data_IF_542131110013
#
_entry.id   IF_542131110013
#
_cell.length_a   1.000
_cell.length_b   1.000
_cell.length_c   1.000
_cell.angle_alpha   90.00
_cell.angle_beta   90.00
_cell.angle_gamma   90.00
#
_symmetry.space_group_name_H-M   'P 1'
#
loop_
_entity.id
_entity.type
_entity.pdbx_description
1 polymer ?
#
# COMPACT_ATOMS: atom_id res chain seq x y z
N UNK A 1 23.04 -7.78 3.30
CA UNK A 1 22.43 -7.15 2.47
C UNK A 1 22.50 -4.90 2.84
N UNK A 2 22.06 -4.69 4.11
CA UNK A 2 21.48 -3.75 3.95
C UNK A 2 23.04 -2.48 4.05
N UNK A 3 24.47 -3.35 4.38
CA UNK A 3 25.65 -2.88 4.18
C UNK A 3 26.06 -2.74 3.14
N UNK A 4 25.72 -3.18 1.80
CA UNK A 4 26.41 -3.41 0.40
C UNK A 4 25.02 -2.28 -0.04
N UNK A 5 24.09 -2.08 0.37
CA UNK A 5 23.09 -1.10 0.04
C UNK A 5 23.63 0.10 0.86
N UNK A 6 24.01 0.34 1.55
CA UNK A 6 24.26 1.69 2.45
C UNK A 6 25.65 2.41 1.86
N UNK A 7 26.55 1.44 1.72
CA UNK A 7 28.06 1.33 1.19
C UNK A 7 28.21 1.64 -0.48
N UNK A 8 26.96 1.34 -1.10
CA UNK A 8 27.02 1.36 -2.52
C UNK A 8 25.79 1.76 -2.97
N UNK A 9 25.92 3.37 -2.71
CA UNK A 9 24.27 4.70 -3.24
C UNK A 9 24.27 4.28 -4.37
N UNK A 10 22.93 4.08 -4.45
CA UNK A 10 22.57 4.22 -6.17
C UNK A 10 21.11 3.87 -6.61
N UNK A 11 20.05 4.31 -7.15
CA UNK A 11 18.95 3.77 -7.55
C UNK A 11 18.73 2.39 -8.49
N UNK A 12 18.32 1.44 -7.86
CA UNK A 12 19.26 -0.08 -8.76
C UNK A 12 18.55 0.17 -10.15
N UNK A 13 17.58 0.56 -10.62
CA UNK A 13 17.06 1.26 -12.13
C UNK A 13 17.81 2.35 -13.17
N UNK A 14 18.90 2.95 -11.87
CA UNK A 14 20.12 3.76 -13.15
C UNK A 14 21.20 2.54 -13.93
N UNK A 15 20.99 1.62 -12.71
CA UNK A 15 21.79 0.68 -13.80
C UNK A 15 20.85 -0.95 -14.77
N UNK A 16 19.77 -0.88 -13.91
CA UNK A 16 19.17 -1.70 -14.68
C UNK A 16 17.78 -1.21 -15.45
N UNK A 17 17.88 0.07 -15.47
CA UNK A 17 16.72 0.81 -16.23
C UNK A 17 16.41 0.37 -17.43
N UNK A 18 16.97 -0.20 -18.46
CA UNK A 18 16.61 -0.70 -19.82
C UNK A 18 16.03 -2.39 -19.72
N UNK A 19 15.94 -2.65 -18.19
CA UNK A 19 15.11 -4.11 -18.25
C UNK A 19 13.84 -4.32 -17.48
N UNK A 20 14.33 -3.04 -15.87
CA UNK A 20 12.96 -2.81 -15.62
C UNK A 20 12.18 -2.14 -15.47
N UNK A 21 12.16 -0.84 -16.09
CA UNK A 21 11.47 0.07 -16.88
C UNK A 21 10.89 -0.40 -18.03
N UNK A 22 9.84 0.46 -18.28
CA UNK A 22 8.36 1.06 -17.24
C UNK A 22 7.83 0.16 -16.15
N UNK A 23 8.47 -1.05 -15.53
CA UNK A 23 7.67 -1.95 -14.45
C UNK A 23 7.68 -1.56 -13.63
N UNK A 24 9.19 -1.49 -12.91
CA UNK A 24 9.40 -1.05 -11.68
C UNK A 24 10.15 -0.20 -11.49
N UNK A 25 10.27 1.33 -12.27
CA UNK A 25 11.79 1.91 -11.89
C UNK A 25 11.70 2.18 -10.30
N UNK A 26 12.68 3.01 -9.91
CA UNK A 26 12.67 3.63 -8.72
C UNK A 26 12.57 4.82 -9.01
N UNK A 27 11.73 5.54 -8.15
CA UNK A 27 11.09 7.00 -8.22
C UNK A 27 11.00 7.80 -7.49
N UNK A 28 10.91 7.03 -6.09
CA UNK A 28 11.10 7.63 -4.96
C UNK A 28 12.77 7.92 -4.33
N UNK A 29 13.90 6.85 -5.09
CA UNK A 29 15.37 6.69 -4.92
C UNK A 29 14.93 5.52 -3.88
N UNK A 30 16.29 5.59 -3.11
CA UNK A 30 16.87 4.46 -2.17
C UNK A 30 17.00 4.94 -0.89
N UNK A 31 16.66 6.13 -0.44
CA UNK A 31 16.75 6.45 0.88
C UNK A 31 16.04 6.11 1.99
N UNK A 32 14.86 5.79 1.23
CA UNK A 32 13.55 5.62 2.08
C UNK A 32 13.37 4.29 2.67
N UNK A 33 13.99 3.39 1.16
CA UNK A 33 14.95 1.85 1.64
C UNK A 33 15.83 1.36 2.51
N UNK A 34 16.63 2.85 2.99
CA UNK A 34 17.97 2.79 3.78
C UNK A 34 17.58 2.68 4.98
N UNK A 35 16.54 3.74 5.34
CA UNK A 35 15.30 4.34 6.90
C UNK A 35 14.86 3.33 7.09
N UNK A 36 14.71 2.38 5.97
CA UNK A 36 13.09 1.26 6.26
C UNK A 36 13.67 0.17 6.45
N UNK A 37 14.68 -0.09 5.93
CA UNK A 37 15.57 -1.51 5.91
C UNK A 37 16.25 -1.09 7.54
N UNK A 38 16.95 -0.03 8.11
CA UNK A 38 17.61 0.38 9.43
C UNK A 38 16.84 0.03 10.06
N UNK A 39 15.54 0.45 10.26
CA UNK A 39 14.13 0.45 11.28
C UNK A 39 13.85 -1.03 11.46
N UNK A 40 13.55 -1.82 10.48
CA UNK A 40 13.57 -3.19 10.85
C UNK A 40 14.63 -4.00 11.16
N UNK A 41 15.81 -3.55 11.12
CA UNK A 41 16.76 -4.54 11.29
C UNK A 41 17.00 -3.77 12.82
N UNK A 42 17.01 -2.62 13.42
CA UNK A 42 16.84 -2.23 14.81
C UNK A 42 15.69 -3.10 15.43
N UNK A 43 14.50 -3.12 14.81
CA UNK A 43 13.18 -3.67 15.26
C UNK A 43 13.70 -5.30 15.55
N UNK A 44 14.35 -6.06 14.53
CA UNK A 44 14.49 -7.68 14.64
C UNK A 44 15.83 -7.85 15.38
N UNK A 45 16.78 -6.69 15.27
CA UNK A 45 17.92 -7.48 16.23
C UNK A 45 18.58 -6.66 17.81
N UNK A 46 17.40 -5.93 17.86
CA UNK A 46 17.69 -4.95 19.06
C UNK A 46 19.57 -4.70 19.11
N UNK A 47 20.04 -4.41 18.03
CA UNK A 47 21.02 -3.80 18.08
C UNK A 47 21.23 -2.26 18.08
N UNK A 48 22.05 -1.54 19.17
CA UNK A 48 21.86 -0.36 19.19
C UNK A 48 22.48 0.57 17.87
N UNK A 49 23.03 -0.26 17.21
CA UNK A 49 23.95 0.72 16.00
C UNK A 49 22.99 1.13 14.75
N UNK A 50 21.84 0.52 14.36
CA UNK A 50 21.02 0.58 13.75
C UNK A 50 20.28 2.13 14.37
N UNK A 51 19.71 2.57 15.53
CA UNK A 51 19.33 3.61 16.25
C UNK A 51 19.99 4.20 16.08
N UNK A 52 21.59 4.12 15.80
CA UNK A 52 22.38 5.19 15.84
C UNK A 52 22.51 5.80 14.51
N UNK A 53 22.24 4.86 13.82
CA UNK A 53 21.72 5.16 11.97
C UNK A 53 21.09 5.81 11.80
N UNK A 54 19.87 5.82 12.69
CA UNK A 54 18.13 6.00 11.83
C UNK A 54 18.48 7.11 12.48
N UNK A 55 19.09 7.87 13.96
CA UNK A 55 19.66 8.78 14.08
C UNK A 55 20.22 10.11 13.28
N UNK A 56 21.44 9.39 13.00
CA UNK A 56 22.34 10.32 12.23
C UNK A 56 22.24 10.47 11.17
N UNK A 57 21.12 9.69 10.59
CA UNK A 57 21.08 9.83 8.74
C UNK A 57 19.96 10.15 8.92
N UNK A 58 18.83 9.95 9.61
CA UNK A 58 17.45 10.08 8.97
C UNK A 58 16.37 11.56 8.84
N UNK A 59 17.34 12.68 8.79
CA UNK A 59 17.36 13.49 8.28
C UNK A 59 17.59 13.53 6.78
N UNK A 60 18.76 13.15 6.56
CA UNK A 60 18.98 13.61 5.13
C UNK A 60 18.29 12.40 4.54
N UNK A 61 17.91 11.34 4.97
CA UNK A 61 17.17 9.76 4.06
C UNK A 61 15.74 10.15 4.48
N UNK A 62 15.48 11.40 4.29
CA UNK A 62 14.04 11.76 4.31
C UNK A 62 12.97 11.73 5.54
N UNK A 63 13.42 11.85 6.55
CA UNK A 63 12.04 11.49 7.97
C UNK A 63 11.54 12.66 8.23
N UNK A 64 12.16 14.01 7.84
CA UNK A 64 11.38 15.16 8.08
C UNK A 64 10.27 15.63 6.64
N UNK A 65 10.57 14.86 5.62
CA UNK A 65 10.04 14.74 3.94
C UNK A 65 8.54 13.74 4.49
N UNK A 66 7.30 14.80 3.99
CA UNK A 66 6.31 14.34 4.42
C UNK A 66 5.86 14.02 2.51
N UNK A 67 5.24 12.21 2.98
CA UNK A 67 4.78 11.77 1.86
C UNK A 67 2.95 11.09 1.80
N UNK A 68 2.66 11.33 0.77
CA UNK A 68 0.87 11.12 1.27
C UNK A 68 0.76 8.92 0.82
N UNK A 69 1.70 8.83 0.31
CA UNK A 69 1.54 7.07 0.05
C UNK A 69 2.40 6.26 0.51
N UNK A 70 1.62 5.22 1.13
CA UNK A 70 3.15 3.78 1.08
C UNK A 70 2.36 2.85 0.34
N UNK A 71 4.11 2.60 -0.32
CA UNK A 71 3.75 1.46 -1.61
C UNK A 71 5.50 0.78 -1.76
N UNK A 72 5.24 -0.26 -3.00
CA UNK A 72 6.49 -0.77 -3.23
C UNK A 72 7.78 0.26 -3.50
N UNK A 73 7.52 1.53 -3.94
CA UNK A 73 8.65 2.56 -4.51
C UNK A 73 8.60 3.39 -3.34
N UNK A 74 7.83 3.87 -2.26
CA UNK A 74 8.03 4.88 -1.23
C UNK A 74 7.42 3.76 0.09
N UNK A 75 8.33 4.39 1.28
CA UNK A 75 8.62 3.62 2.50
C UNK A 75 8.48 4.70 3.67
N UNK A 76 8.41 5.91 3.25
CA UNK A 76 8.56 7.27 4.12
C UNK A 76 7.79 7.03 5.18
N UNK A 77 6.17 7.28 4.60
CA UNK A 77 4.97 6.28 6.16
C UNK A 77 4.92 5.87 6.41
N UNK A 78 5.87 4.35 5.95
CA UNK A 78 5.97 3.27 6.54
C UNK A 78 6.59 3.11 7.41
N UNK A 79 7.59 4.03 7.23
CA UNK A 79 9.19 4.11 7.97
C UNK A 79 8.62 5.18 9.68
N UNK A 80 7.93 6.15 9.22
CA UNK A 80 7.55 6.96 10.44
C UNK A 80 6.66 5.97 11.05
N UNK A 81 5.42 5.66 10.45
CA UNK A 81 4.28 4.36 11.17
C UNK A 81 5.64 3.63 11.90
N UNK A 82 6.34 3.27 11.71
CA UNK A 82 7.22 1.90 12.55
C UNK A 82 8.09 2.74 13.44
N UNK A 83 8.45 3.95 13.25
CA UNK A 83 9.54 4.63 14.12
C UNK A 83 8.45 4.82 15.74
N UNK A 84 7.13 5.65 15.23
CA UNK A 84 6.39 6.38 15.90
C UNK A 84 6.16 5.14 17.14
N UNK A 85 5.86 4.08 17.05
CA UNK A 85 5.79 2.77 18.06
C UNK A 85 6.92 3.53 19.15
N UNK A 86 7.72 3.25 18.98
CA UNK A 86 9.36 3.59 20.12
C UNK A 86 8.91 5.00 20.41
N UNK A 87 8.01 6.02 20.10
CA UNK A 87 8.00 7.35 21.23
C UNK A 87 7.12 6.81 21.98
N UNK A 88 6.19 6.17 21.19
CA UNK A 88 4.51 6.28 21.67
C UNK A 88 4.52 5.02 23.16
N UNK A 89 5.02 3.76 22.87
CA UNK A 89 5.16 2.49 23.77
C UNK A 89 6.53 2.80 24.40
N UNK A 90 7.80 2.82 23.75
CA UNK A 90 9.15 2.67 24.62
C UNK A 90 9.30 4.01 24.93
N UNK A 91 8.92 4.84 24.46
CA UNK A 91 8.80 6.43 25.51
C UNK A 91 10.91 6.99 25.08
N UNK A 92 10.85 6.58 23.59
CA UNK A 92 12.23 7.16 23.08
C UNK A 92 12.12 8.59 22.82
N UNK A 93 12.56 9.31 23.54
CA UNK A 93 12.21 10.93 22.94
C UNK A 93 12.40 11.36 21.76
N UNK A 94 13.72 10.48 21.36
CA UNK A 94 14.31 10.95 19.95
C UNK A 94 13.92 10.10 19.08
N UNK A 95 12.66 9.57 18.73
CA UNK A 95 12.07 9.08 18.08
C UNK A 95 10.42 10.35 17.91
N UNK A 96 10.33 11.48 18.18
CA UNK A 96 9.43 12.32 18.42
C UNK A 96 8.71 12.54 17.20
N UNK A 97 9.81 13.08 15.98
CA UNK A 97 9.63 13.08 15.03
C UNK A 97 8.63 12.46 14.37
N UNK A 98 9.05 10.87 14.08
CA UNK A 98 8.87 10.14 13.50
C UNK A 98 7.25 10.10 13.57
N UNK A 99 6.50 10.58 15.15
CA UNK A 99 5.28 10.63 15.42
C UNK A 99 4.81 12.00 14.88
N UNK A 100 5.41 13.11 14.96
CA UNK A 100 4.90 14.32 14.46
C UNK A 100 4.48 13.86 12.94
N UNK A 101 5.63 13.23 12.27
CA UNK A 101 5.33 13.07 10.82
C UNK A 101 4.52 11.72 10.21
N UNK A 102 3.88 10.97 11.29
CA UNK A 102 2.63 9.92 11.34
C UNK A 102 1.23 10.53 11.14
N UNK A 103 1.41 11.53 12.95
CA UNK A 103 0.34 12.84 12.70
C UNK A 103 -0.09 13.05 11.30
N UNK A 104 1.05 13.53 10.50
CA UNK A 104 0.94 14.61 9.61
C UNK A 104 -0.16 13.78 8.30
N UNK A 105 0.62 12.63 8.22
CA UNK A 105 -0.39 11.78 7.17
C UNK A 105 -1.42 10.90 7.69
N UNK A 106 -1.67 10.88 8.97
CA UNK A 106 -3.37 10.60 9.64
C UNK A 106 -4.13 11.64 9.10
N UNK A 107 -3.84 13.07 9.68
CA UNK A 107 -4.16 14.46 9.56
C UNK A 107 -4.46 14.63 7.49
N UNK A 108 -3.75 14.08 6.76
CA UNK A 108 -3.77 14.63 5.42
C UNK A 108 -4.87 13.46 4.79
N UNK A 109 -5.17 11.98 4.93
CA UNK A 109 -5.87 11.49 4.87
C UNK A 109 -7.82 11.55 5.64
N UNK A 110 -8.00 12.18 6.67
CA UNK A 110 -9.04 12.07 7.09
C UNK A 110 -9.95 13.82 6.87
N UNK A 111 -11.27 13.65 6.34
CA UNK A 111 -11.69 14.98 5.87
C UNK A 111 -12.72 16.02 7.32
N UNK A 112 -11.97 17.06 7.07
CA UNK A 112 -12.77 18.33 7.99
C UNK A 112 -11.40 18.38 9.14
N UNK A 113 -10.09 18.00 8.46
CA UNK A 113 -8.85 18.33 9.57
C UNK A 113 -8.04 19.55 8.78
N UNK A 114 -7.65 19.97 9.17
CA UNK A 114 -7.12 21.44 8.65
C UNK A 114 -5.91 21.13 7.26
N UNK A 115 -5.18 20.02 7.63
CA UNK A 115 -4.20 19.46 6.84
C UNK A 115 -4.73 18.18 5.72
N UNK A 116 -6.60 18.19 5.59
CA UNK A 116 -6.89 17.02 4.57
C UNK A 116 -6.52 17.28 3.04
N UNK A 117 -5.79 16.51 2.69
CA UNK A 117 -5.54 16.36 1.19
C UNK A 117 -6.00 15.33 -0.10
N UNK A 118 -6.04 13.78 1.39
CA UNK A 118 -6.28 13.00 0.29
C UNK A 118 -7.80 13.14 -0.92
N UNK A 119 -7.95 11.96 -2.02
CA UNK A 119 -9.17 12.41 -2.78
C UNK A 119 -10.03 10.91 -2.45
N UNK A 120 -11.40 11.52 -2.67
CA UNK A 120 -12.60 10.33 -2.07
C UNK A 120 -13.08 9.92 -2.96
N UNK A 121 -13.33 8.85 -4.12
CA UNK A 121 -14.87 9.07 -4.67
C UNK A 121 -15.92 9.34 -4.31
N UNK A 122 -16.78 9.71 -5.07
CA UNK A 122 -18.23 9.35 -4.69
C UNK A 122 -18.71 8.39 -3.81
N UNK A 123 -18.95 7.06 -3.78
CA UNK A 123 -18.85 6.16 -2.70
C UNK A 123 -18.02 5.81 -1.99
N UNK A 124 -17.18 7.12 -1.16
CA UNK A 124 -16.17 6.97 -0.21
C UNK A 124 -14.92 6.38 -0.47
N UNK A 125 -14.46 6.14 -1.49
CA UNK A 125 -12.95 5.21 -1.60
C UNK A 125 -11.79 6.25 -1.86
N UNK A 126 -10.87 5.57 -1.03
CA UNK A 126 -9.63 6.33 -0.75
C UNK A 126 -9.16 6.41 -2.32
N UNK A 127 -9.06 7.53 -3.53
CA UNK A 127 -8.28 7.45 -4.46
C UNK A 127 -7.07 8.33 -4.85
N UNK A 128 -5.83 7.14 -4.94
CA UNK A 128 -4.67 7.86 -4.94
C UNK A 128 -4.23 7.63 -6.62
N UNK A 129 -4.54 7.08 -7.21
CA UNK A 129 -3.46 6.45 -8.61
C UNK A 129 -5.32 6.15 -10.03
N UNK A 130 -4.70 6.30 -10.51
CA UNK A 130 -6.08 5.90 -11.78
C UNK A 130 -5.50 3.87 -11.98
N UNK A 131 -4.75 3.64 -11.81
CA UNK A 131 -4.61 1.99 -12.45
C UNK A 131 -3.67 1.53 -10.49
N UNK A 132 -4.63 0.49 -10.37
CA UNK A 132 -4.65 -0.46 -9.38
C UNK A 132 -4.48 0.51 -8.04
N UNK A 133 -5.29 0.97 -8.41
CA UNK A 133 -6.02 2.44 -6.63
C UNK A 133 -5.90 1.13 -5.40
N UNK A 134 -6.68 0.18 -5.41
CA UNK A 134 -7.17 -0.68 -4.40
C UNK A 134 -5.47 -1.33 -3.62
N UNK A 135 -4.29 -1.00 -4.48
CA UNK A 135 -2.99 -1.31 -3.51
C UNK A 135 -2.76 -0.27 -2.45
N UNK A 136 -2.86 1.28 -2.41
CA UNK A 136 -3.01 2.24 -2.23
C UNK A 136 -4.46 2.53 -0.80
N UNK A 137 -5.46 1.77 -1.31
CA UNK A 137 -6.37 1.23 -0.37
C UNK A 137 -6.13 0.89 1.25
N UNK A 138 -5.69 -0.71 0.42
CA UNK A 138 -5.09 -1.64 1.28
C UNK A 138 -4.13 -1.31 2.22
N UNK A 139 -2.87 -0.81 1.84
CA UNK A 139 -1.33 -0.20 2.16
C UNK A 139 -1.68 1.40 3.44
N UNK A 140 -2.92 1.74 3.06
CA UNK A 140 -3.59 2.88 4.08
C UNK A 140 -4.21 2.51 5.25
N UNK A 141 -5.09 1.21 4.72
CA UNK A 141 -6.21 0.68 5.56
C UNK A 141 -4.91 0.15 6.73
N UNK A 142 -3.51 -0.79 6.07
CA UNK A 142 -2.82 -1.65 7.54
C UNK A 142 -2.12 -0.15 8.18
N UNK A 143 -2.03 0.77 7.73
CA UNK A 143 -1.21 1.80 8.42
C UNK A 143 -1.92 2.17 9.77
N UNK A 144 -3.13 2.92 9.22
CA UNK A 144 -4.10 3.19 9.60
C UNK A 144 -4.60 2.42 11.34
N UNK A 145 -4.77 0.94 11.04
CA UNK A 145 -4.99 0.11 11.76
C UNK A 145 -3.54 -0.27 12.74
N UNK A 146 -2.58 0.03 12.19
CA UNK A 146 -1.32 -0.25 12.68
C UNK A 146 -0.62 0.78 13.52
N UNK A 147 -1.31 2.21 13.31
CA UNK A 147 -1.06 3.31 14.22
C UNK A 147 -2.26 3.70 15.07
N UNK A 148 -3.27 2.69 14.82
CA UNK A 148 -4.41 2.54 15.79
C UNK A 148 -4.18 2.00 17.01
N UNK A 149 -3.15 0.97 16.98
CA UNK A 149 -2.91 -0.10 17.91
C UNK A 149 -1.74 0.58 18.89
N UNK A 150 -1.19 1.74 18.30
CA UNK A 150 0.03 1.96 19.22
C UNK A 150 -0.50 3.25 20.20
N UNK A 151 -1.77 4.13 19.49
CA UNK A 151 -2.40 4.70 20.29
C UNK A 151 -3.17 4.56 21.17
N UNK A 152 -4.21 3.40 21.25
CA UNK A 152 -4.32 2.46 22.08
C UNK A 152 -3.71 1.87 23.05
N UNK A 153 -2.56 1.63 22.80
CA UNK A 153 -1.43 0.97 23.64
C UNK A 153 -0.67 2.32 24.60
N UNK A 154 -0.69 3.30 24.17
CA UNK A 154 0.21 4.42 24.34
C UNK A 154 -1.23 4.95 25.49
N UNK A 155 -2.38 5.25 25.28
CA UNK A 155 -3.17 6.28 25.55
C UNK A 155 -3.35 7.48 24.58
N UNK A 156 -2.40 7.79 23.85
CA UNK A 156 -2.34 8.91 22.72
C UNK A 156 -3.54 9.27 21.43
N UNK A 157 -3.11 10.17 20.73
CA UNK A 157 -3.99 10.59 19.85
C UNK A 157 -2.84 11.35 18.66
N UNK A 158 -3.82 11.50 17.77
CA UNK A 158 -3.10 12.16 16.63
C UNK A 158 -3.67 13.81 16.51
N UNK A 159 -2.64 14.85 16.44
CA UNK A 159 -2.76 15.87 16.89
C UNK A 159 -2.91 16.71 15.48
N UNK A 160 -4.56 16.94 14.77
CA UNK A 160 -4.30 17.46 13.46
C UNK A 160 -5.04 19.40 13.72
N UNK A 161 -3.95 19.65 14.26
CA UNK A 161 -3.96 21.34 14.35
C UNK A 161 -5.08 21.25 15.90
N UNK A 162 -6.16 22.32 15.50
CA UNK A 162 -7.34 21.86 16.76
C UNK A 162 -8.02 20.53 16.35
N UNK A 163 -7.88 19.39 15.67
CA UNK A 163 -9.26 18.10 15.44
C UNK A 163 -8.05 17.60 16.16
N UNK A 164 -8.57 16.43 17.16
CA UNK A 164 -7.87 15.25 17.07
C UNK A 164 -8.44 14.57 16.93
N UNK A 165 -7.13 13.42 16.58
CA UNK A 165 -7.95 12.16 15.48
C UNK A 165 -7.58 10.96 16.66
N UNK A 166 -8.50 10.41 17.09
CA UNK A 166 -8.34 8.89 18.12
C UNK A 166 -8.35 7.76 17.41
N UNK A 167 -7.60 6.88 17.94
CA UNK A 167 -7.47 5.32 17.55
C UNK A 167 -9.00 4.73 16.60
N UNK A 168 -10.12 5.03 17.38
CA UNK A 168 -11.60 4.43 16.98
C UNK A 168 -11.90 5.09 15.65
N UNK A 169 -11.18 6.25 15.42
CA UNK A 169 -11.48 7.29 14.35
C UNK A 169 -10.57 6.54 13.21
N UNK A 170 -9.33 6.17 13.51
CA UNK A 170 -8.38 5.49 12.09
C UNK A 170 -9.05 4.05 12.34
N UNK A 171 -9.84 3.29 12.81
CA UNK A 171 -10.26 1.94 12.88
C UNK A 171 -11.29 2.20 11.50
N UNK A 172 -12.39 2.78 12.10
CA UNK A 172 -13.19 2.82 11.55
C UNK A 172 -13.11 3.62 9.86
N UNK A 173 -12.34 4.43 9.87
CA UNK A 173 -11.89 4.61 8.27
C UNK A 173 -10.98 3.59 7.67
N UNK A 174 -10.40 2.71 8.29
CA UNK A 174 -9.50 1.90 7.64
C UNK A 174 -10.88 0.53 7.52
N UNK A 175 -11.95 0.75 8.54
CA UNK A 175 -12.85 -0.77 7.90
C UNK A 175 -14.04 -0.21 6.92
N UNK A 176 -14.38 1.13 6.76
CA UNK A 176 -15.00 2.06 5.66
C UNK A 176 -14.07 1.65 4.40
N UNK A 177 -12.78 1.64 4.19
CA UNK A 177 -12.05 1.01 3.11
C UNK A 177 -12.37 -0.12 2.79
N UNK A 178 -12.22 -0.96 3.71
CA UNK A 178 -11.87 -2.94 3.74
C UNK A 178 -13.73 -3.06 3.56
N UNK A 179 -14.48 -2.69 3.44
CA UNK A 179 -15.87 -2.61 3.37
C UNK A 179 -16.01 -2.48 1.68
N UNK A 180 -15.56 -1.40 1.54
CA UNK A 180 -15.98 -0.87 0.24
C UNK A 180 -15.44 -2.05 -0.48
N UNK A 181 -14.17 -2.57 -0.45
CA UNK A 181 -13.23 -3.47 -1.16
C UNK A 181 -14.35 -4.69 -1.13
N UNK A 182 -14.96 -5.01 0.00
CA UNK A 182 -15.95 -5.89 0.12
C UNK A 182 -17.04 -6.07 -0.40
N UNK A 183 -17.49 -4.95 -0.79
CA UNK A 183 -18.85 -4.79 -1.04
C UNK A 183 -19.94 -3.82 -0.95
N UNK A 184 -19.81 -3.00 0.39
CA UNK A 184 -20.31 -1.87 0.39
C UNK A 184 -20.07 -0.22 -0.52
N UNK A 185 -20.12 -0.74 -1.63
CA UNK A 185 -19.61 0.33 -2.76
C UNK A 185 -21.03 -0.05 -3.61
N UNK A 186 -21.03 1.54 -4.60
CA UNK A 186 -21.88 1.73 -4.95
C UNK A 186 -22.66 0.78 -6.35
N UNK A 187 -21.84 0.12 -6.71
CA UNK A 187 -21.90 -1.45 -7.49
C UNK A 187 -21.92 -2.59 -7.11
N UNK A 188 -22.64 -2.83 -5.70
CA UNK A 188 -23.06 -3.75 -4.70
C UNK A 188 -21.79 -5.47 -5.18
N UNK A 189 -20.49 -4.93 -5.34
CA UNK A 189 -19.78 -5.89 -5.94
C UNK A 189 -18.43 -6.11 -5.29
N UNK A 190 -17.80 -7.10 -4.18
CA UNK A 190 -16.68 -7.16 -4.19
C UNK A 190 -15.88 -7.25 -5.32
N UNK A 191 -14.30 -6.58 -4.45
CA UNK A 191 -13.02 -6.23 -5.17
C UNK A 191 -12.41 -7.37 -5.07
N UNK A 192 -12.35 -8.27 -4.16
CA UNK A 192 -11.72 -9.39 -3.91
C UNK A 192 -12.72 -10.43 -4.67
N UNK A 193 -11.94 -11.90 -5.22
CA UNK A 193 -12.54 -12.90 -6.06
C UNK A 193 -12.57 -13.17 -5.02
N UNK A 194 -14.08 -13.88 -5.35
CA UNK A 194 -14.43 -15.54 -4.19
C UNK A 194 -15.22 -15.22 -3.27
N UNK A 195 -14.97 -13.57 -3.11
CA UNK A 195 -15.78 -12.94 -1.95
C UNK A 195 -17.28 -12.75 -2.23
N UNK A 196 -18.07 -12.71 -1.55
CA UNK A 196 -19.84 -12.59 -1.41
C UNK A 196 -20.31 -13.01 -2.97
N UNK A 197 -21.78 -12.25 -2.87
CA UNK A 197 -21.90 -12.97 -4.26
C UNK A 197 -21.82 -12.48 -5.39
N UNK A 198 -21.43 -11.30 -5.54
CA UNK A 198 -20.98 -11.21 -6.90
C UNK A 198 -19.54 -9.88 -6.54
N UNK A 199 -18.77 -11.07 -7.58
CA UNK A 199 -17.24 -10.33 -7.55
C UNK A 199 -16.70 -10.58 -8.95
N UNK A 200 -15.69 -10.05 -9.38
CA UNK A 200 -15.00 -9.95 -11.15
C UNK A 200 -14.41 -11.14 -11.58
N UNK A 201 -14.65 -11.63 -12.44
CA UNK A 201 -14.56 -12.98 -13.31
C UNK A 201 -13.72 -13.13 -14.04
N UNK A 202 -13.31 -11.52 -14.88
CA UNK A 202 -12.64 -11.74 -16.01
C UNK A 202 -11.07 -11.23 -15.30
N UNK A 203 -10.50 -11.63 -14.61
CA UNK A 203 -8.97 -11.21 -14.05
C UNK A 203 -7.80 -11.54 -14.73
N UNK A 204 -7.14 -10.27 -15.23
CA UNK A 204 -6.24 -10.16 -15.80
C UNK A 204 -4.65 -10.70 -15.40
N UNK A 205 -5.08 -12.06 -15.19
CA UNK A 205 -3.81 -13.29 -14.68
C UNK A 205 -4.07 -14.51 -15.68
N UNK A 206 -2.65 -14.73 -16.30
CA UNK A 206 -2.66 -15.81 -17.39
C UNK A 206 -3.27 -17.20 -16.40
N UNK A 207 -2.32 -17.40 -15.23
CA UNK A 207 -2.57 -19.08 -14.50
C UNK A 207 -4.19 -18.81 -14.11
N UNK A 208 -4.91 -18.05 -14.35
CA UNK A 208 -6.38 -17.62 -13.90
C UNK A 208 -7.31 -18.15 -14.78
N UNK A 209 -7.03 -17.44 -16.49
CA UNK A 209 -7.50 -17.25 -17.80
C UNK A 209 -7.21 -18.74 -18.13
N UNK A 210 -6.01 -19.14 -18.16
CA UNK A 210 -5.43 -20.35 -19.10
C UNK A 210 -6.77 -21.63 -18.23
N UNK A 211 -7.02 -22.60 -19.32
CA UNK A 211 -7.36 -23.96 -18.99
C UNK A 211 -6.45 -24.39 -17.93
N UNK A 212 -6.50 -25.16 -16.53
CA UNK A 212 -5.87 -26.17 -16.22
C UNK A 212 -5.51 -27.62 -16.79
N UNK A 213 -3.99 -28.01 -16.15
CA UNK A 213 -3.44 -28.60 -16.77
C UNK A 213 -4.33 -30.32 -16.94
N UNK A 214 -5.23 -30.28 -15.84
CA UNK A 214 -6.06 -31.65 -15.91
C UNK A 214 -7.32 -31.68 -16.97
N UNK A 215 -7.69 -30.26 -17.55
CA UNK A 215 -8.52 -30.04 -18.81
C UNK A 215 -7.45 -29.78 -19.93
N UNK A 216 -6.37 -29.48 -20.13
CA UNK A 216 -5.56 -29.30 -21.69
C UNK A 216 -3.90 -29.22 -20.56
N UNK A 217 -3.46 -31.00 -20.54
CA UNK A 217 -2.38 -31.33 -20.11
C UNK A 217 -1.23 -31.34 -21.25
N UNK A 218 -1.86 -30.60 -22.95
CA UNK A 218 -0.55 -30.58 -24.08
C UNK A 218 0.30 -28.76 -23.35
N UNK A 219 1.50 -28.74 -23.94
CA UNK A 219 1.59 -27.11 -23.91
C UNK A 219 0.93 -26.32 -24.74
N UNK A 220 1.10 -25.49 -24.07
CA UNK A 220 0.03 -23.68 -24.85
C UNK A 220 1.74 -23.48 -25.46
N UNK A 221 1.35 -22.93 -26.74
CA UNK A 221 2.38 -22.18 -27.05
C UNK A 221 2.39 -20.89 -26.95
N UNK A 222 3.23 -20.13 -26.38
CA UNK A 222 3.50 -18.89 -26.22
C UNK A 222 2.14 -17.56 -27.07
N UNK A 223 1.93 -17.09 -28.20
CA UNK A 223 1.34 -16.78 -28.32
C UNK A 223 -0.40 -16.89 -28.73
N UNK A 224 -0.40 -18.92 -28.29
CA UNK A 224 -2.14 -19.47 -28.32
C UNK A 224 -2.03 -18.82 -26.65
N UNK A 225 -1.68 -18.41 -26.36
CA UNK A 225 -2.48 -17.79 -24.69
C UNK A 225 -3.41 -16.59 -25.03
N UNK A 226 -3.04 -16.13 -26.17
CA UNK A 226 -3.62 -14.92 -25.98
C UNK A 226 -5.25 -14.62 -26.58
N UNK A 227 -5.59 -15.90 -26.82
CA UNK A 227 -6.91 -16.36 -27.07
C UNK A 227 -7.71 -16.13 -26.03
N UNK A 228 -6.91 -16.73 -24.65
CA UNK A 228 -7.48 -16.76 -23.75
C UNK A 228 -7.99 -15.41 -22.91
N UNK A 229 -6.80 -14.45 -23.09
CA UNK A 229 -7.25 -12.78 -23.16
C UNK A 229 -8.27 -11.90 -23.55
N UNK A 230 -8.32 -12.17 -24.87
CA UNK A 230 -9.38 -11.96 -25.43
C UNK A 230 -10.63 -12.68 -25.11
N UNK A 231 -10.84 -13.96 -24.55
CA UNK A 231 -12.44 -14.76 -24.39
C UNK A 231 -12.95 -13.86 -23.57
N UNK A 232 -13.98 -13.79 -24.05
CA UNK A 232 -15.37 -13.44 -23.65
C UNK A 232 -16.17 -14.09 -22.24
N UNK A 233 -15.06 -15.54 -21.95
CA UNK A 233 -15.95 -16.49 -21.42
C UNK A 233 -15.01 -15.90 -19.42
N UNK A 234 -15.48 -16.10 -18.61
CA UNK A 234 -15.07 -16.28 -17.24
C UNK A 234 -13.79 -17.01 -17.09
N UNK A 235 -12.39 -16.24 -16.44
CA UNK A 235 -11.64 -17.10 -15.87
C UNK A 235 -11.93 -19.00 -15.64
N UNK A 236 -11.52 -19.55 -16.18
CA UNK A 236 -11.64 -20.88 -16.05
C UNK A 236 -11.45 -21.73 -14.24
N UNK A 237 -10.49 -21.05 -13.79
CA UNK A 237 -10.17 -21.02 -12.58
C UNK A 237 -10.02 -19.60 -11.80
N UNK A 238 -11.11 -19.56 -10.67
CA UNK A 238 -11.85 -18.62 -9.68
C UNK A 238 -10.14 -18.24 -8.86
N UNK A 239 -9.52 -17.11 -8.55
CA UNK A 239 -8.42 -16.78 -8.30
C UNK A 239 -8.97 -16.22 -7.08
N UNK A 240 -9.18 -16.91 -6.02
CA UNK A 240 -9.82 -16.67 -4.82
C UNK A 240 -8.82 -15.62 -3.93
N UNK A 241 -9.48 -15.06 -3.31
CA UNK A 241 -8.57 -13.91 -2.04
C UNK A 241 -7.93 -12.93 -3.22
N UNK A 242 -7.48 -12.67 -4.78
CA UNK A 242 -6.97 -11.99 -5.01
C UNK A 242 -7.77 -10.07 -5.10
N UNK A 243 -7.26 -8.91 -4.49
CA UNK A 243 -7.68 -7.69 -4.68
C UNK A 243 -7.53 -7.33 -5.80
N UNK A 244 -8.42 -6.82 -6.82
CA UNK A 244 -8.12 -6.23 -8.25
C UNK A 244 -7.45 -4.39 -7.60
N UNK A 245 -7.27 -4.35 -9.16
CA UNK A 245 -7.35 -2.84 -8.88
C UNK A 245 -8.25 -1.85 -8.77
N UNK A 246 -9.74 -1.98 -8.56
CA UNK A 246 -11.00 -1.64 -8.39
C UNK A 246 -11.39 -0.17 -9.07
N UNK A 247 -12.14 0.18 -8.80
CA UNK A 247 -12.80 1.21 -9.84
C UNK A 247 -12.17 2.30 -9.83
N UNK A 248 -12.46 3.30 -11.03
CA UNK A 248 -12.05 4.47 -11.36
C UNK A 248 -12.54 5.66 -10.44
N UNK A 249 -12.02 7.16 -10.48
CA UNK A 249 -12.26 7.94 -9.67
C UNK A 249 -13.94 8.27 -9.49
N UNK A 250 -15.13 7.43 -9.90
CA UNK A 250 -16.35 7.75 -10.35
C UNK A 250 -16.74 6.59 -9.78
N UNK A 251 -16.31 5.32 -9.04
CA UNK A 251 -16.67 4.37 -8.44
C UNK A 251 -17.04 3.44 -9.46
N UNK A 252 -16.40 3.74 -10.89
CA UNK A 252 -17.48 2.66 -12.22
C UNK A 252 -16.39 1.68 -12.26
N UNK A 253 -16.34 0.38 -12.49
CA UNK A 253 -15.78 -0.78 -12.54
C UNK A 253 -15.98 -1.67 -13.87
N UNK A 254 -15.16 -1.93 -14.72
CA UNK A 254 -15.19 -2.53 -16.00
C UNK A 254 -14.54 -4.09 -15.78
N UNK A 255 -15.08 -5.30 -15.34
CA UNK A 255 -14.74 -6.33 -15.38
C UNK A 255 -14.07 -7.31 -16.93
N UNK A 256 -13.34 -6.56 -17.22
CA UNK A 256 -12.26 -7.06 -18.22
C UNK A 256 -11.10 -7.29 -18.20
N UNK A 257 -10.80 -8.49 -18.37
CA UNK A 257 -9.61 -8.53 -18.71
C UNK A 257 -8.42 -8.09 -19.26
N UNK A 258 -9.01 -7.30 -20.22
CA UNK A 258 -7.85 -6.68 -21.08
C UNK A 258 -7.79 -5.13 -20.67
N UNK A 259 -8.22 -4.95 -19.30
CA UNK A 259 -8.13 -3.76 -18.32
C UNK A 259 -7.51 -3.76 -17.02
N UNK A 260 -6.20 -3.99 -17.05
CA UNK A 260 -5.28 -4.46 -16.70
C UNK A 260 -4.71 -3.35 -14.95
N UNK A 261 -5.71 -1.87 -15.58
CA UNK A 261 -5.52 -1.16 -14.43
C UNK A 261 -6.97 -1.48 -13.57
N UNK A 262 -7.91 -1.89 -13.81
CA UNK A 262 -8.73 -2.11 -12.58
C UNK A 262 -8.76 -3.50 -12.49
N UNK A 263 -8.70 -4.12 -13.43
CA UNK A 263 -8.16 -5.59 -13.12
C UNK A 263 -7.03 -6.26 -12.10
#
# INVERSE_FOLDING_TARGET
>A
VFEFADQYRGSYSDSLGSVVCPFYCSYSGYNDELLWGASWLHRASQNASYMTYIQSNGHTLGADDDDYSFSWDDKRVGTKVLLSKGFLQDRIEELQLYKVHTDNYICSLIPGTSSFQAQYTPGGLLYKGSASNLQYVTSTAFLLLTYANYLNSSGGHASCGTTTVTAKNLISLAKKQVDYILGQNPAKMSYMVGFGERYPQHVHHRGSSLPSVHVHPNSIPCNAGFQYLYSSSPNPNILVGAILGGPDNRDSFSDDRNNYQQS
#
